data_IF_810225022762
#
_entry.id   IF_810225022762
#
_cell.length_a   1.000
_cell.length_b   1.000
_cell.length_c   1.000
_cell.angle_alpha   90.00
_cell.angle_beta   90.00
_cell.angle_gamma   90.00
#
_symmetry.space_group_name_H-M   'P 1'
#
loop_
_entity.id
_entity.type
_entity.pdbx_description
1 polymer ?
2 non-polymer ?
3 non-polymer ?
4 water ?
#
# COMPACT_ATOMS: atom_id res chain seq x y z
N UNK A 6 0.15 -9.81 -16.95
CA UNK A 6 -0.58 -11.02 -16.48
C UNK A 6 -1.87 -10.58 -15.78
N UNK A 7 -2.91 -11.39 -15.90
CA UNK A 7 -4.28 -10.98 -15.51
C UNK A 7 -4.37 -10.86 -13.99
N UNK A 8 -5.13 -9.86 -13.53
CA UNK A 8 -5.25 -9.48 -12.09
C UNK A 8 -5.80 -10.70 -11.34
N UNK A 9 -6.80 -11.38 -11.89
CA UNK A 9 -7.37 -12.64 -11.34
C UNK A 9 -6.30 -13.74 -11.26
N UNK A 10 -5.23 -13.66 -12.05
CA UNK A 10 -4.14 -14.67 -12.07
C UNK A 10 -3.07 -14.32 -11.03
N UNK A 11 -3.04 -13.08 -10.56
CA UNK A 11 -1.95 -12.54 -9.70
C UNK A 11 -2.14 -12.92 -8.22
N UNK A 12 -1.04 -13.21 -7.55
CA UNK A 12 -0.93 -13.18 -6.07
C UNK A 12 -0.93 -11.71 -5.62
N UNK A 13 -1.73 -11.37 -4.60
CA UNK A 13 -1.89 -9.98 -4.08
C UNK A 13 -1.43 -9.91 -2.62
N UNK A 14 -0.37 -9.13 -2.38
CA UNK A 14 0.20 -8.84 -1.04
C UNK A 14 -0.30 -7.48 -0.56
N UNK A 15 -1.05 -7.48 0.54
CA UNK A 15 -1.55 -6.26 1.22
C UNK A 15 -0.65 -5.99 2.43
N UNK A 16 0.26 -5.03 2.28
CA UNK A 16 1.13 -4.55 3.37
C UNK A 16 0.40 -3.47 4.16
N UNK A 17 0.50 -3.52 5.48
CA UNK A 17 0.01 -2.41 6.33
C UNK A 17 0.97 -2.19 7.51
N UNK A 18 0.85 -1.02 8.11
CA UNK A 18 1.39 -0.66 9.43
C UNK A 18 0.23 -0.10 10.25
N UNK A 19 0.34 -0.19 11.56
CA UNK A 19 -0.70 0.21 12.52
C UNK A 19 0.02 0.51 13.84
N UNK A 20 -0.35 1.58 14.54
CA UNK A 20 -0.01 1.83 15.96
C UNK A 20 -1.28 1.58 16.80
N UNK A 21 -2.43 2.06 16.35
CA UNK A 21 -3.69 2.02 17.12
C UNK A 21 -4.57 0.85 16.73
N UNK A 22 -4.29 0.18 15.61
CA UNK A 22 -4.99 -1.02 15.16
C UNK A 22 -6.01 -0.79 14.07
N UNK A 23 -6.38 0.45 13.74
CA UNK A 23 -7.47 0.67 12.75
C UNK A 23 -7.03 0.23 11.34
N UNK A 24 -5.80 0.54 10.91
CA UNK A 24 -5.32 0.18 9.55
C UNK A 24 -5.30 -1.35 9.37
N UNK A 25 -5.05 -2.13 10.43
CA UNK A 25 -5.17 -3.62 10.40
C UNK A 25 -6.60 -4.05 10.04
N UNK A 26 -7.58 -3.57 10.79
CA UNK A 26 -9.01 -3.80 10.51
C UNK A 26 -9.32 -3.37 9.07
N UNK A 27 -8.87 -2.19 8.64
CA UNK A 27 -9.18 -1.69 7.27
C UNK A 27 -8.53 -2.62 6.22
N UNK A 28 -7.33 -3.15 6.48
CA UNK A 28 -6.60 -4.04 5.56
C UNK A 28 -7.33 -5.40 5.46
N UNK A 29 -7.94 -5.88 6.54
CA UNK A 29 -8.72 -7.15 6.54
C UNK A 29 -9.94 -6.95 5.63
N UNK A 30 -10.54 -5.77 5.71
CA UNK A 30 -11.79 -5.46 4.99
C UNK A 30 -11.44 -5.33 3.50
N UNK A 31 -10.33 -4.66 3.18
CA UNK A 31 -9.91 -4.47 1.76
C UNK A 31 -9.61 -5.86 1.19
N UNK A 32 -8.88 -6.70 1.94
CA UNK A 32 -8.56 -8.09 1.55
C UNK A 32 -9.87 -8.86 1.27
N UNK A 33 -10.88 -8.76 2.13
CA UNK A 33 -12.12 -9.57 1.97
C UNK A 33 -12.90 -9.10 0.74
N UNK A 34 -12.90 -7.81 0.47
CA UNK A 34 -13.57 -7.25 -0.72
C UNK A 34 -12.83 -7.71 -1.99
N UNK A 35 -11.50 -7.73 -1.98
CA UNK A 35 -10.74 -8.21 -3.17
C UNK A 35 -11.01 -9.71 -3.37
N UNK A 36 -10.96 -10.51 -2.31
CA UNK A 36 -11.20 -11.98 -2.36
C UNK A 36 -12.56 -12.29 -2.98
N UNK A 37 -13.62 -11.59 -2.56
CA UNK A 37 -15.00 -11.81 -3.04
C UNK A 37 -15.18 -11.25 -4.46
N UNK A 38 -14.57 -10.11 -4.77
CA UNK A 38 -14.69 -9.49 -6.11
C UNK A 38 -13.95 -10.32 -7.18
N UNK A 39 -12.79 -10.90 -6.89
CA UNK A 39 -12.00 -11.67 -7.89
C UNK A 39 -12.19 -13.18 -7.72
N UNK A 40 -12.89 -13.62 -6.67
CA UNK A 40 -13.12 -15.06 -6.38
C UNK A 40 -11.75 -15.74 -6.31
N UNK A 41 -10.83 -15.14 -5.57
CA UNK A 41 -9.43 -15.62 -5.47
C UNK A 41 -9.12 -15.93 -4.02
N UNK A 42 -8.20 -16.86 -3.81
CA UNK A 42 -7.61 -17.19 -2.48
C UNK A 42 -6.13 -16.78 -2.49
N UNK A 43 -5.69 -15.98 -3.47
CA UNK A 43 -4.27 -15.57 -3.57
C UNK A 43 -4.11 -14.13 -3.05
N UNK A 44 -4.72 -13.81 -1.91
CA UNK A 44 -4.57 -12.50 -1.22
C UNK A 44 -3.99 -12.77 0.16
N UNK A 45 -2.88 -12.13 0.51
CA UNK A 45 -2.25 -12.23 1.85
C UNK A 45 -2.08 -10.84 2.46
N UNK A 46 -2.27 -10.72 3.77
CA UNK A 46 -2.08 -9.45 4.51
C UNK A 46 -0.80 -9.60 5.32
N UNK A 47 0.11 -8.63 5.24
CA UNK A 47 1.43 -8.65 5.93
C UNK A 47 1.60 -7.34 6.71
N UNK A 48 1.87 -7.47 8.01
CA UNK A 48 2.27 -6.34 8.88
C UNK A 48 3.74 -6.00 8.56
N UNK A 49 3.97 -4.80 8.03
CA UNK A 49 5.32 -4.34 7.60
C UNK A 49 6.31 -4.42 8.77
N UNK A 50 5.86 -4.34 10.02
CA UNK A 50 6.75 -4.39 11.22
C UNK A 50 7.33 -5.79 11.46
N UNK A 51 6.75 -6.85 10.88
CA UNK A 51 7.02 -8.28 11.19
C UNK A 51 7.72 -9.00 10.03
N UNK A 52 8.10 -8.24 9.03
CA UNK A 52 8.44 -8.73 7.67
C UNK A 52 9.90 -8.36 7.42
N UNK A 53 10.60 -9.09 6.56
CA UNK A 53 11.98 -8.70 6.17
C UNK A 53 11.87 -7.82 4.92
N UNK A 54 12.08 -6.50 5.05
CA UNK A 54 11.66 -5.53 4.00
C UNK A 54 12.49 -5.74 2.72
N UNK A 55 13.79 -6.03 2.83
CA UNK A 55 14.64 -6.27 1.64
C UNK A 55 14.09 -7.45 0.82
N UNK A 56 13.59 -8.53 1.43
CA UNK A 56 13.06 -9.70 0.67
C UNK A 56 11.90 -9.28 -0.25
N UNK A 57 11.08 -8.32 0.15
CA UNK A 57 9.87 -7.91 -0.62
C UNK A 57 10.13 -6.67 -1.49
N UNK A 58 10.94 -5.73 -1.02
CA UNK A 58 11.12 -4.41 -1.69
C UNK A 58 12.45 -4.33 -2.48
N UNK A 59 13.28 -5.39 -2.51
CA UNK A 59 14.57 -5.49 -3.26
C UNK A 59 14.44 -6.39 -4.48
N UNK A 60 13.28 -7.01 -4.69
CA UNK A 60 13.07 -8.02 -5.75
C UNK A 60 11.58 -8.32 -5.81
N UNK A 61 11.05 -8.57 -7.00
CA UNK A 61 9.60 -8.78 -7.21
C UNK A 61 9.34 -9.69 -8.39
N UNK A 62 8.21 -10.41 -8.34
CA UNK A 62 7.75 -11.37 -9.37
C UNK A 62 6.73 -10.71 -10.28
N UNK A 63 6.69 -11.18 -11.52
CA UNK A 63 5.79 -10.75 -12.62
C UNK A 63 4.33 -11.06 -12.28
N UNK A 64 4.07 -11.96 -11.33
CA UNK A 64 2.68 -12.41 -11.01
C UNK A 64 2.26 -11.90 -9.64
N UNK A 65 2.89 -10.82 -9.15
CA UNK A 65 2.65 -10.27 -7.80
C UNK A 65 2.26 -8.78 -7.88
N UNK A 66 1.20 -8.43 -7.16
CA UNK A 66 0.77 -7.03 -6.94
C UNK A 66 1.04 -6.69 -5.47
N UNK A 67 1.51 -5.48 -5.20
CA UNK A 67 1.68 -4.95 -3.82
C UNK A 67 0.65 -3.86 -3.58
N UNK A 68 -0.19 -4.01 -2.56
CA UNK A 68 -1.07 -2.93 -2.06
C UNK A 68 -0.49 -2.46 -0.73
N UNK A 69 -0.30 -1.16 -0.55
CA UNK A 69 0.27 -0.64 0.71
C UNK A 69 -0.79 0.24 1.38
N UNK A 70 -1.31 -0.21 2.51
CA UNK A 70 -2.21 0.56 3.40
C UNK A 70 -1.39 1.19 4.54
N UNK A 71 -1.33 2.52 4.62
CA UNK A 71 -0.37 3.19 5.52
C UNK A 71 -1.05 4.35 6.22
N UNK A 72 -1.10 4.38 7.57
CA UNK A 72 -1.47 5.60 8.29
C UNK A 72 -0.22 6.49 8.31
N UNK A 73 -0.38 7.76 8.69
CA UNK A 73 0.74 8.72 8.82
C UNK A 73 0.83 9.15 10.28
N UNK A 74 2.05 9.30 10.77
CA UNK A 74 2.35 9.71 12.16
C UNK A 74 3.45 10.76 12.10
N UNK A 75 3.11 11.93 12.62
CA UNK A 75 4.02 13.10 12.69
C UNK A 75 5.12 12.81 13.72
N UNK A 76 4.83 12.04 14.76
CA UNK A 76 5.85 11.50 15.73
C UNK A 76 6.69 10.40 15.06
N UNK A 77 7.76 9.99 15.72
CA UNK A 77 8.61 8.88 15.22
C UNK A 77 7.87 7.57 15.47
N UNK A 78 7.95 6.65 14.53
CA UNK A 78 7.15 5.41 14.51
C UNK A 78 7.91 4.40 13.65
N UNK A 79 7.51 3.14 13.69
CA UNK A 79 8.06 2.07 12.81
C UNK A 79 7.90 2.48 11.34
N UNK A 80 6.94 3.35 11.02
CA UNK A 80 6.64 3.73 9.60
C UNK A 80 7.85 4.49 9.04
N UNK A 81 8.51 5.30 9.87
CA UNK A 81 9.79 6.00 9.54
C UNK A 81 10.78 4.96 9.02
N UNK A 82 10.86 3.80 9.68
CA UNK A 82 11.80 2.72 9.33
C UNK A 82 11.40 2.13 7.97
N UNK A 83 10.11 1.90 7.73
CA UNK A 83 9.65 1.44 6.41
C UNK A 83 10.13 2.42 5.32
N UNK A 84 9.87 3.72 5.48
CA UNK A 84 10.22 4.74 4.45
C UNK A 84 11.74 4.83 4.28
N UNK A 85 12.53 4.78 5.36
CA UNK A 85 14.02 4.79 5.28
C UNK A 85 14.51 3.54 4.54
N UNK A 86 13.93 2.36 4.79
CA UNK A 86 14.34 1.10 4.13
C UNK A 86 14.13 1.22 2.61
N UNK A 87 13.04 1.86 2.18
CA UNK A 87 12.74 2.09 0.75
C UNK A 87 13.83 3.00 0.17
N UNK A 88 14.20 4.08 0.89
CA UNK A 88 15.16 5.11 0.43
C UNK A 88 16.56 4.49 0.33
N UNK A 89 16.95 3.68 1.31
CA UNK A 89 18.22 2.92 1.35
C UNK A 89 18.33 2.02 0.11
N UNK A 90 17.25 1.31 -0.24
CA UNK A 90 17.17 0.44 -1.43
C UNK A 90 17.32 1.25 -2.71
N UNK A 91 16.72 2.45 -2.76
CA UNK A 91 16.82 3.34 -3.95
C UNK A 91 18.29 3.78 -4.10
N UNK A 92 18.97 4.05 -2.98
CA UNK A 92 20.27 4.77 -2.95
C UNK A 92 21.46 3.79 -2.87
N UNK A 93 21.35 2.59 -2.29
CA UNK A 93 22.54 1.74 -2.03
C UNK A 93 23.09 1.13 -3.34
N UNK A 94 24.39 1.35 -3.63
CA UNK A 94 25.06 0.92 -4.89
C UNK A 94 24.98 -0.60 -5.05
N UNK A 95 24.98 -1.32 -3.92
CA UNK A 95 25.05 -2.81 -3.83
C UNK A 95 23.74 -3.43 -4.32
N UNK A 96 22.67 -2.64 -4.42
CA UNK A 96 21.38 -3.08 -5.00
C UNK A 96 21.23 -2.46 -6.39
N UNK A 97 20.75 -3.25 -7.34
CA UNK A 97 20.57 -2.84 -8.76
C UNK A 97 19.49 -1.74 -8.80
N UNK A 98 19.45 -0.95 -9.88
CA UNK A 98 18.40 0.06 -10.14
C UNK A 98 17.10 -0.66 -10.46
N UNK A 99 15.96 -0.04 -10.15
CA UNK A 99 14.60 -0.54 -10.49
C UNK A 99 14.44 -2.02 -10.16
N UNK A 100 14.76 -2.47 -8.93
CA UNK A 100 14.61 -3.88 -8.59
C UNK A 100 13.16 -4.40 -8.67
N UNK A 101 12.13 -3.55 -8.64
CA UNK A 101 10.71 -4.00 -8.68
C UNK A 101 10.11 -3.88 -10.09
N UNK A 102 10.94 -3.65 -11.11
CA UNK A 102 10.52 -3.55 -12.53
C UNK A 102 9.70 -4.78 -12.96
N UNK A 103 9.94 -5.96 -12.38
CA UNK A 103 9.21 -7.21 -12.78
C UNK A 103 7.86 -7.35 -12.05
N UNK A 104 7.62 -6.66 -10.93
CA UNK A 104 6.29 -6.61 -10.26
C UNK A 104 5.17 -6.38 -11.28
N UNK A 105 4.01 -6.99 -11.10
CA UNK A 105 2.84 -6.65 -11.95
C UNK A 105 2.49 -5.19 -11.65
N UNK A 106 2.59 -4.76 -10.39
CA UNK A 106 2.38 -3.35 -10.04
C UNK A 106 2.05 -3.13 -8.58
N UNK A 107 1.65 -1.91 -8.24
CA UNK A 107 1.48 -1.47 -6.84
C UNK A 107 0.42 -0.36 -6.83
N UNK A 108 -0.26 -0.23 -5.69
CA UNK A 108 -1.07 0.95 -5.35
C UNK A 108 -1.01 1.17 -3.83
N UNK A 109 -1.17 2.43 -3.45
CA UNK A 109 -1.09 2.91 -2.06
C UNK A 109 -2.45 3.50 -1.70
N UNK A 110 -2.90 3.19 -0.48
CA UNK A 110 -4.04 3.80 0.23
C UNK A 110 -3.51 4.33 1.55
N UNK A 111 -3.63 5.64 1.78
CA UNK A 111 -3.21 6.29 3.03
C UNK A 111 -4.38 6.65 3.91
N UNK A 112 -4.18 6.57 5.22
CA UNK A 112 -5.14 6.97 6.28
C UNK A 112 -4.53 8.15 7.04
N UNK A 113 -5.33 9.16 7.34
CA UNK A 113 -4.84 10.39 7.98
C UNK A 113 -5.96 11.18 8.59
N UNK A 114 -5.62 12.15 9.43
CA UNK A 114 -6.60 13.00 10.15
C UNK A 114 -6.51 14.39 9.53
N UNK A 115 -7.44 14.72 8.64
CA UNK A 115 -7.44 16.02 7.95
C UNK A 115 -7.69 17.16 8.95
N UNK A 116 -8.54 16.98 9.95
CA UNK A 116 -8.91 18.07 10.89
C UNK A 116 -7.64 18.57 11.55
N UNK A 117 -6.76 17.66 11.94
CA UNK A 117 -5.58 18.00 12.77
C UNK A 117 -4.36 18.23 11.86
N UNK A 118 -4.24 17.59 10.70
CA UNK A 118 -2.96 17.54 9.94
C UNK A 118 -3.13 18.00 8.49
N UNK A 119 -4.20 18.74 8.17
CA UNK A 119 -4.39 19.42 6.86
C UNK A 119 -3.11 20.14 6.44
N UNK A 120 -2.69 19.95 5.17
CA UNK A 120 -1.47 20.56 4.61
C UNK A 120 -0.42 19.52 4.27
N UNK A 121 0.86 19.85 4.47
CA UNK A 121 2.00 18.96 4.11
C UNK A 121 1.93 17.64 4.89
N UNK A 122 1.35 17.62 6.09
CA UNK A 122 1.37 16.40 6.94
C UNK A 122 0.27 15.40 6.54
N UNK A 123 -0.84 15.82 5.90
CA UNK A 123 -2.01 14.94 5.67
C UNK A 123 -1.57 13.78 4.76
N UNK A 124 -1.57 12.56 5.33
CA UNK A 124 -1.19 11.28 4.68
C UNK A 124 0.24 11.37 4.12
N UNK A 125 1.10 12.18 4.74
CA UNK A 125 2.44 12.46 4.16
C UNK A 125 3.23 11.15 3.99
N UNK A 126 3.07 10.14 4.84
CA UNK A 126 3.92 8.92 4.72
C UNK A 126 3.37 8.01 3.61
N UNK A 127 2.06 7.99 3.36
CA UNK A 127 1.48 7.30 2.18
C UNK A 127 1.94 7.98 0.88
N UNK A 128 1.97 9.31 0.83
CA UNK A 128 2.51 10.04 -0.34
C UNK A 128 3.96 9.63 -0.58
N UNK A 129 4.80 9.58 0.46
CA UNK A 129 6.23 9.22 0.31
C UNK A 129 6.36 7.78 -0.19
N UNK A 130 5.56 6.84 0.34
CA UNK A 130 5.58 5.41 -0.05
C UNK A 130 5.28 5.27 -1.54
N UNK A 131 4.25 5.95 -2.01
CA UNK A 131 3.82 5.95 -3.43
C UNK A 131 4.97 6.44 -4.33
N UNK A 132 5.63 7.56 -3.98
CA UNK A 132 6.74 8.12 -4.79
C UNK A 132 7.90 7.12 -4.81
N UNK A 133 8.26 6.55 -3.67
CA UNK A 133 9.45 5.68 -3.54
C UNK A 133 9.22 4.33 -4.24
N UNK A 134 8.02 3.75 -4.15
CA UNK A 134 7.74 2.48 -4.86
C UNK A 134 7.91 2.69 -6.38
N UNK A 135 7.44 3.81 -6.92
CA UNK A 135 7.61 4.20 -8.34
C UNK A 135 9.10 4.34 -8.70
N UNK A 136 9.92 4.92 -7.82
CA UNK A 136 11.39 5.04 -8.00
C UNK A 136 12.09 3.68 -7.88
N UNK A 137 11.47 2.68 -7.24
CA UNK A 137 12.02 1.29 -7.21
C UNK A 137 11.65 0.52 -8.49
N UNK A 138 10.90 1.15 -9.41
CA UNK A 138 10.60 0.59 -10.74
C UNK A 138 9.26 -0.14 -10.78
N UNK A 139 8.49 -0.11 -9.69
CA UNK A 139 7.15 -0.74 -9.64
C UNK A 139 6.16 0.12 -10.44
N UNK A 140 5.42 -0.50 -11.35
CA UNK A 140 4.39 0.18 -12.16
C UNK A 140 3.20 0.47 -11.24
N UNK A 141 2.77 1.73 -11.21
CA UNK A 141 1.64 2.20 -10.40
C UNK A 141 0.36 1.82 -11.14
N UNK A 142 -0.49 1.01 -10.52
CA UNK A 142 -1.74 0.48 -11.14
C UNK A 142 -2.83 1.54 -10.99
N UNK A 143 -2.88 2.21 -9.84
CA UNK A 143 -3.93 3.20 -9.56
C UNK A 143 -3.33 4.34 -8.79
N UNK A 144 -3.91 5.55 -8.94
CA UNK A 144 -3.48 6.71 -8.18
C UNK A 144 -3.62 6.47 -6.67
N UNK A 145 -2.74 7.13 -5.93
CA UNK A 145 -2.80 7.15 -4.46
C UNK A 145 -4.22 7.52 -4.01
N UNK A 146 -4.81 6.71 -3.13
CA UNK A 146 -6.04 7.04 -2.39
C UNK A 146 -5.70 7.57 -1.01
N UNK A 147 -6.52 8.46 -0.48
CA UNK A 147 -6.35 8.98 0.91
C UNK A 147 -7.72 8.93 1.57
N UNK A 148 -7.75 8.53 2.83
CA UNK A 148 -8.98 8.47 3.65
C UNK A 148 -8.76 9.34 4.86
N UNK A 149 -9.65 10.29 5.06
CA UNK A 149 -9.75 11.12 6.28
C UNK A 149 -10.54 10.32 7.33
N UNK A 150 -9.86 9.82 8.35
CA UNK A 150 -10.47 8.91 9.36
C UNK A 150 -11.31 9.73 10.35
N UNK A 151 -11.34 11.05 10.22
CA UNK A 151 -12.24 11.93 11.04
C UNK A 151 -13.62 12.12 10.40
N UNK A 152 -13.87 11.61 9.19
CA UNK A 152 -15.26 11.55 8.65
C UNK A 152 -16.06 10.56 9.50
N UNK A 153 -17.36 10.46 9.27
CA UNK A 153 -18.19 9.39 9.90
C UNK A 153 -17.63 8.05 9.45
N UNK A 154 -17.71 7.03 10.30
CA UNK A 154 -17.17 5.68 10.01
C UNK A 154 -17.76 5.19 8.68
N UNK A 155 -19.06 5.38 8.44
CA UNK A 155 -19.68 4.92 7.18
C UNK A 155 -18.92 5.52 5.98
N UNK A 156 -18.48 6.77 6.06
CA UNK A 156 -17.83 7.47 4.93
C UNK A 156 -16.39 6.97 4.79
N UNK A 157 -15.73 6.62 5.90
CA UNK A 157 -14.35 6.06 5.90
C UNK A 157 -14.42 4.72 5.16
N UNK A 158 -15.43 3.89 5.47
CA UNK A 158 -15.62 2.58 4.79
C UNK A 158 -15.97 2.81 3.31
N UNK A 159 -16.94 3.67 3.00
CA UNK A 159 -17.32 3.94 1.58
C UNK A 159 -16.10 4.42 0.78
N UNK A 160 -15.21 5.21 1.39
CA UNK A 160 -14.02 5.74 0.72
C UNK A 160 -13.03 4.63 0.36
N UNK A 161 -12.75 3.68 1.25
CA UNK A 161 -11.72 2.65 0.96
C UNK A 161 -12.33 1.58 0.04
N UNK A 162 -13.66 1.44 0.05
CA UNK A 162 -14.41 0.52 -0.85
C UNK A 162 -14.40 1.07 -2.27
N UNK A 163 -14.63 2.37 -2.45
CA UNK A 163 -14.55 3.04 -3.77
C UNK A 163 -13.12 2.92 -4.30
N UNK A 164 -12.11 3.13 -3.45
CA UNK A 164 -10.70 3.00 -3.89
C UNK A 164 -10.39 1.54 -4.28
N UNK A 165 -10.92 0.55 -3.56
CA UNK A 165 -10.63 -0.88 -3.85
C UNK A 165 -11.23 -1.22 -5.22
N UNK A 166 -12.45 -0.74 -5.47
CA UNK A 166 -13.18 -0.95 -6.75
C UNK A 166 -12.44 -0.24 -7.88
N UNK A 167 -12.00 1.01 -7.68
CA UNK A 167 -11.22 1.74 -8.72
C UNK A 167 -9.95 0.96 -9.03
N UNK A 168 -9.28 0.45 -8.00
CA UNK A 168 -8.04 -0.35 -8.16
C UNK A 168 -8.35 -1.56 -9.05
N UNK A 169 -9.40 -2.32 -8.74
CA UNK A 169 -9.78 -3.54 -9.52
C UNK A 169 -10.12 -3.16 -10.97
N UNK A 170 -10.82 -2.04 -11.20
CA UNK A 170 -11.14 -1.52 -12.56
C UNK A 170 -9.84 -1.20 -13.33
N UNK A 171 -8.96 -0.35 -12.80
CA UNK A 171 -7.63 -0.01 -13.39
C UNK A 171 -6.80 -1.25 -13.69
N UNK A 172 -6.77 -2.23 -12.79
CA UNK A 172 -5.97 -3.47 -12.95
C UNK A 172 -6.53 -4.33 -14.09
N UNK A 173 -7.82 -4.19 -14.44
CA UNK A 173 -8.47 -5.01 -15.49
C UNK A 173 -8.36 -4.33 -16.86
N UNK A 174 -8.20 -3.01 -16.92
CA UNK A 174 -7.97 -2.25 -18.17
C UNK A 174 -6.61 -2.65 -18.77
X LIG B 1 17.10 -9.35 4.98
X LIG C 1 17.13 -10.34 3.56
X LIG D 1 -2.53 11.91 10.17
X LIG D 1 -1.93 12.52 9.16
X LIG D 1 -2.52 12.54 8.07
X LIG D 1 -0.70 13.05 9.27
X LIG D 1 -0.03 13.06 10.40
X LIG D 1 1.11 13.59 10.51
X LIG D 1 -0.64 12.41 11.56
X LIG D 1 -0.01 12.38 12.74
X LIG D 1 -0.60 11.81 13.80
X LIG D 1 0.05 11.78 15.03
X LIG D 1 -0.54 11.16 16.14
X LIG D 1 0.17 11.16 17.45
X LIG D 1 -1.87 10.51 16.06
X LIG D 1 -2.50 9.84 17.30
X LIG D 1 -2.52 10.54 14.82
X LIG D 1 -1.91 11.13 13.69
X LIG D 1 -2.56 11.15 12.45
X LIG D 1 -1.94 11.80 11.36
X LIG D 1 -3.85 10.48 12.33
X LIG D 1 -3.51 8.97 12.14
X LIG D 1 -2.78 8.68 10.94
X LIG D 1 -4.77 8.17 11.98
X LIG D 1 -5.38 8.25 13.26
X LIG D 1 -4.62 6.70 11.55
X LIG D 1 -5.96 6.22 11.41
X LIG D 1 -3.87 5.81 12.55
X LIG D 1 -4.01 4.44 12.15
X LIG D 1 -3.70 3.24 13.16
X LIG D 1 -3.66 2.08 12.22
X LIG D 1 -2.38 3.57 13.85
X LIG D 1 -4.92 3.20 14.08
#
# INVERSE_FOLDING_TARGET
SSRKLTDISACSINIFYSTLGGSTQKFAEHVADRIRSSLQTELVEILNLDYIDLDEYFSKGNSNTVYLVLLPSYAIESSIDYFLSALQTTIDDFRIVARPLEKLRGFAVLGFGDFEQYAGDLFCYQAIAADQRLAKLGAQRIAPLGVVNVKLEKAQVYEAMEAWTDLFLQYAKEKA
MN MN
MN MN
FMN N1 C2 O2 N3 C4 O4 C4A N5 C5A C6 C7 C7M C8 C8M C9 C9A N10 C10 C1' C2' O2' C3' O3' C4' O4' C5' O5' P O1P O2P O3P
#
